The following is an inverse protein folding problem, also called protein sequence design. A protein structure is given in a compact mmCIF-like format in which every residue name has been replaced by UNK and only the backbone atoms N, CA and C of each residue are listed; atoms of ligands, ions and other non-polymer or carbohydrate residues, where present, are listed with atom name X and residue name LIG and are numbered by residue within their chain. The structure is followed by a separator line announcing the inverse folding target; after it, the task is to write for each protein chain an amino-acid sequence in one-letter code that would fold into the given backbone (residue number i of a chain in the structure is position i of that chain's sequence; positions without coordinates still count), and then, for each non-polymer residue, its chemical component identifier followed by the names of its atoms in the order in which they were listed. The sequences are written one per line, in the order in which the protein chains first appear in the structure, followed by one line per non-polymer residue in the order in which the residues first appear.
data_IF_520740312383
#
_entry.id   IF_520740312383
#
_cell.length_a   1.000
_cell.length_b   1.000
_cell.length_c   1.000
_cell.angle_alpha   90.00
_cell.angle_beta   90.00
_cell.angle_gamma   90.00
#
_symmetry.space_group_name_H-M   'P 1'
#
loop_
_entity.id
_entity.type
_entity.pdbx_description
1 polymer ?
#
# COMPACT_ATOMS: atom_id res chain seq x y z
N UNK A 1 -2.84 5.77 10.32
CA UNK A 1 -1.20 5.18 10.99
C UNK A 1 -0.83 3.95 9.90
N UNK A 2 -1.78 3.42 8.42
CA UNK A 2 -1.22 2.78 7.52
C UNK A 2 -1.62 3.23 6.14
N UNK A 3 -1.80 4.81 5.94
CA UNK A 3 -1.52 5.40 5.02
C UNK A 3 -0.49 5.57 3.95
N UNK A 4 -0.55 5.31 2.84
CA UNK A 4 1.19 5.22 2.71
C UNK A 4 2.42 4.69 2.78
N UNK A 5 1.54 3.38 3.32
CA UNK A 5 2.57 2.12 3.77
C UNK A 5 2.75 0.89 2.69
N UNK A 6 1.87 0.92 1.89
CA UNK A 6 1.60 -0.54 1.07
C UNK A 6 3.18 -0.35 0.45
N UNK A 7 3.39 -1.87 0.20
CA UNK A 7 4.99 -2.19 -0.49
C UNK A 7 4.75 -1.87 -2.32
N UNK A 8 3.34 -2.26 -2.41
CA UNK A 8 2.99 -1.53 -3.87
C UNK A 8 2.06 -0.49 -3.58
N UNK A 9 2.62 1.01 -4.72
CA UNK A 9 1.94 2.45 -4.26
C UNK A 9 0.87 2.32 -4.69
N UNK A 10 0.51 1.52 -6.06
CA UNK A 10 -0.78 1.54 -6.25
C UNK A 10 -1.74 1.05 -5.35
N UNK A 11 -1.54 0.65 -4.51
CA UNK A 11 -3.05 0.24 -3.13
C UNK A 11 -2.94 1.71 -2.55
N UNK A 12 -2.37 2.68 -2.82
CA UNK A 12 -2.81 3.99 -1.93
C UNK A 12 -3.39 4.88 -2.72
N UNK A 13 -4.26 4.42 -4.31
CA UNK A 13 -4.48 5.38 -5.00
C UNK A 13 -6.07 5.95 -4.74
N UNK A 14 -6.52 5.43 -3.66
CA UNK A 14 -7.84 5.61 -3.44
C UNK A 14 -8.18 7.08 -2.23
N UNK A 15 -6.31 7.32 -1.82
CA UNK A 15 -6.56 8.35 -1.03
C UNK A 15 -5.88 9.37 -2.27
N UNK A 16 -5.53 9.49 -3.52
CA UNK A 16 -4.98 9.89 -4.07
C UNK A 16 -5.77 10.59 -5.91
N UNK A 17 -6.72 9.58 -5.80
CA UNK A 17 -7.42 9.68 -6.96
C UNK A 17 -8.09 10.97 -6.76
N UNK A 18 -8.00 12.06 -8.19
CA UNK A 18 -10.06 12.86 -8.31
C UNK A 18 -11.79 12.31 -8.21
N UNK A 19 -11.31 10.61 -8.57
CA UNK A 19 -12.78 10.42 -8.21
C UNK A 19 -13.19 10.33 -6.41
N UNK A 20 -12.04 10.08 -5.79
CA UNK A 20 -12.73 10.12 -4.10
C UNK A 20 -12.20 11.33 -3.69
N UNK A 21 -11.91 12.70 -4.22
CA UNK A 21 -11.91 14.23 -3.71
C UNK A 21 -12.88 14.81 -3.33
N UNK A 22 -13.77 13.83 -4.07
CA UNK A 22 -15.42 14.82 -4.10
C UNK A 22 -16.45 13.86 -3.50
N UNK A 23 -17.89 14.46 -3.10
CA UNK A 23 -19.04 13.68 -2.87
C UNK A 23 -19.32 13.70 -1.66
N UNK A 24 -20.14 12.32 -0.96
CA UNK A 24 -20.68 12.07 0.34
C UNK A 24 -19.46 11.14 1.14
N UNK A 25 -19.14 10.26 0.71
CA UNK A 25 -17.84 9.45 1.11
C UNK A 25 -16.61 9.81 0.47
N UNK A 26 -15.92 11.14 1.08
CA UNK A 26 -14.34 11.16 0.40
C UNK A 26 -13.54 10.52 1.04
N UNK A 27 -12.92 9.80 0.13
CA UNK A 27 -11.67 9.04 0.44
C UNK A 27 -10.42 9.29 0.53
N UNK A 28 -9.93 10.81 -0.51
CA UNK A 28 -9.07 11.40 -0.53
C UNK A 28 -9.12 12.51 0.05
N UNK A 29 -8.61 12.36 1.53
CA UNK A 29 -8.87 13.47 2.65
C UNK A 29 -8.98 14.52 2.45
N UNK A 30 -7.55 15.02 1.92
CA UNK A 30 -6.99 16.05 1.71
C UNK A 30 -7.65 17.16 0.43
N UNK A 31 -8.80 15.94 -0.20
CA UNK A 31 -9.45 17.03 -1.46
C UNK A 31 -8.58 17.86 -2.63
N UNK A 32 -7.15 17.18 -2.61
CA UNK A 32 -6.99 17.43 -3.88
C UNK A 32 -6.96 16.63 -5.24
N UNK A 33 -7.20 17.27 -6.13
CA UNK A 33 -7.15 16.66 -7.55
C UNK A 33 -6.62 16.91 -8.29
N UNK A 34 -5.49 16.47 -8.89
CA UNK A 34 -4.68 16.68 -10.05
C UNK A 34 -5.17 15.57 -10.91
N UNK A 35 -5.81 16.22 -12.43
CA UNK A 35 -5.57 15.17 -13.42
C UNK A 35 -4.51 14.74 -14.25
N UNK A 36 -3.06 15.81 -13.90
CA UNK A 36 -2.03 14.80 -14.17
C UNK A 36 -1.69 13.96 -13.46
N UNK A 37 -1.69 13.81 -12.27
CA UNK A 37 -1.62 12.51 -11.21
C UNK A 37 -2.30 11.30 -11.72
N UNK A 38 -3.45 11.86 -11.56
CA UNK A 38 -4.84 10.77 -12.02
C UNK A 38 -4.30 9.86 -13.39
N UNK A 39 -3.64 10.98 -14.71
CA UNK A 39 -3.30 10.17 -16.09
C UNK A 39 -2.17 8.84 -15.54
N UNK A 40 -0.94 9.63 -14.80
CA UNK A 40 -0.10 8.72 -13.61
C UNK A 40 -0.38 7.27 -13.25
N UNK A 41 -1.82 7.72 -12.23
CA UNK A 41 -2.15 6.29 -11.35
C UNK A 41 -2.56 5.76 -12.56
N UNK A 42 -3.47 6.01 -13.41
CA UNK A 42 -4.20 4.66 -14.86
C UNK A 42 -3.36 4.43 -15.48
N UNK A 43 -2.43 5.40 -15.56
CA UNK A 43 -1.12 4.95 -16.72
C UNK A 43 -0.43 3.25 -16.12
N UNK A 44 0.27 3.36 -14.79
CA UNK A 44 0.99 2.66 -13.89
C UNK A 44 0.27 1.13 -13.70
N UNK A 45 -1.20 1.41 -14.10
CA UNK A 45 -1.95 0.12 -13.92
C UNK A 45 -2.28 -0.95 -15.18
N UNK A 46 -2.29 0.21 -16.04
CA UNK A 46 -2.29 -0.27 -17.63
C UNK A 46 -0.73 -1.02 -18.15
N UNK A 47 0.20 -1.50 -17.43
CA UNK A 47 1.46 -1.88 -17.64
C UNK A 47 1.74 -2.57 -16.96
N UNK A 48 2.49 -4.16 -17.29
CA UNK A 48 3.25 -4.70 -16.29
C UNK A 48 4.69 -4.64 -16.29
N UNK A 49 5.49 -3.56 -17.01
CA UNK A 49 6.86 -3.33 -16.78
C UNK A 49 6.93 -2.45 -15.44
N UNK A 50 7.74 -3.11 -14.70
CA UNK A 50 7.91 -2.28 -13.24
C UNK A 50 9.06 -0.95 -13.26
N UNK A 51 9.80 -1.32 -14.59
CA UNK A 51 10.93 0.09 -14.20
C UNK A 51 9.61 1.34 -14.75
N UNK A 52 8.79 1.06 -15.70
CA UNK A 52 7.92 2.05 -16.32
C UNK A 52 6.90 2.96 -14.98
N UNK A 53 6.33 1.45 -13.98
CA UNK A 53 5.78 1.62 -13.04
C UNK A 53 6.40 2.61 -11.33
N UNK A 54 7.77 2.49 -11.50
CA UNK A 54 8.42 2.88 -10.62
C UNK A 54 8.82 4.09 -10.71
N UNK A 55 9.15 4.72 -11.76
CA UNK A 55 9.14 6.39 -12.95
C UNK A 55 7.84 7.06 -12.56
N UNK A 56 6.90 6.20 -12.79
CA UNK A 56 5.51 6.90 -12.64
C UNK A 56 5.18 6.85 -10.97
N UNK A 57 5.64 6.06 -10.30
CA UNK A 57 5.48 6.30 -8.59
C UNK A 57 6.57 7.41 -8.79
N UNK A 58 7.60 7.98 -9.04
CA UNK A 58 8.54 8.87 -8.82
C UNK A 58 7.92 10.14 -9.16
N UNK A 59 7.29 10.19 -9.88
CA UNK A 59 6.71 11.51 -10.69
C UNK A 59 5.48 11.68 -9.75
N UNK A 60 4.33 10.77 -9.51
CA UNK A 60 3.50 11.31 -8.16
C UNK A 60 4.13 11.52 -7.06
N UNK A 61 5.47 10.60 -6.75
CA UNK A 61 5.69 11.63 -5.37
C UNK A 61 6.59 12.89 -5.49
N UNK A 62 6.92 13.50 -6.70
CA UNK A 62 7.41 14.50 -6.83
C UNK A 62 6.22 15.35 -6.56
N UNK A 63 4.72 14.99 -7.64
CA UNK A 63 3.75 15.98 -6.86
C UNK A 63 3.28 15.83 -5.58
N UNK A 64 3.06 14.90 -5.13
CA UNK A 64 2.74 15.11 -3.37
C UNK A 64 3.37 15.38 -2.93
N UNK A 65 4.79 15.70 -2.93
CA UNK A 65 6.01 16.99 -1.78
C UNK A 65 5.63 18.27 -2.75
N UNK A 66 5.38 18.68 -4.10
CA UNK A 66 5.24 20.16 -4.59
C UNK A 66 4.04 20.38 -4.40
N UNK A 67 3.13 19.70 -3.89
CA UNK A 67 1.16 20.17 -3.66
C UNK A 67 1.21 20.50 -2.19
N UNK A 68 2.32 19.94 -1.40
CA UNK A 68 1.84 20.46 -0.14
C UNK A 68 0.82 19.74 0.36
N UNK A 69 -0.19 18.76 0.13
CA UNK A 69 -1.62 18.45 0.26
C UNK A 69 -1.23 17.14 1.19
N UNK A 70 -0.18 16.74 1.47
CA UNK A 70 0.40 15.56 3.01
C UNK A 70 1.31 16.21 3.55
N UNK A 71 1.38 16.30 4.62
CA UNK A 71 2.74 16.51 5.40
C UNK A 71 3.23 15.12 6.59
N UNK A 72 4.17 14.51 5.97
CA UNK A 72 4.69 13.57 6.47
C UNK A 72 5.42 14.04 7.75
N UNK A 73 5.52 13.32 8.55
CA UNK A 73 6.07 13.37 9.50
C UNK A 73 6.70 12.30 10.53
N UNK A 74 5.86 11.17 10.18
CA UNK A 74 7.04 10.25 10.50
C UNK A 74 6.79 8.68 9.54
N UNK A 75 7.58 7.91 9.38
CA UNK A 75 7.50 6.62 9.03
C UNK A 75 7.16 5.75 10.53
N UNK A 76 5.60 5.22 10.27
CA UNK A 76 5.40 3.74 11.39
C UNK A 76 6.09 2.35 11.08
N UNK A 77 7.01 2.09 11.75
CA UNK A 77 7.42 1.06 12.07
C UNK A 77 7.05 -0.02 12.68
N UNK A 78 6.36 -1.11 11.98
CA UNK A 78 5.63 -2.17 12.85
C UNK A 78 6.50 -3.80 13.33
N UNK A 79 6.57 -3.74 14.08
CA UNK A 79 7.22 -5.19 14.52
C UNK A 79 6.40 -5.97 15.33
N UNK A 80 5.90 -7.41 15.21
CA UNK A 80 4.69 -7.95 15.94
C UNK A 80 5.78 -9.18 16.01
N UNK A 81 5.16 -9.33 17.73
CA UNK A 81 5.89 -10.27 18.04
C UNK A 81 5.05 -11.99 18.23
N UNK A 82 5.60 -12.88 18.28
CA UNK A 82 4.54 -13.96 18.75
C UNK A 82 5.55 -15.09 19.84
N UNK A 83 4.76 -15.71 20.34
CA UNK A 83 5.09 -16.80 20.97
C UNK A 83 5.82 -18.25 19.94
N UNK A 84 7.15 -19.11 21.30
CA UNK A 84 7.41 -20.01 20.41
C UNK A 84 6.86 -20.89 19.86
N UNK A 85 5.44 -21.28 20.21
CA UNK A 85 4.28 -22.04 19.83
C UNK A 85 3.85 -21.79 18.41
N UNK A 86 3.81 -20.33 18.15
CA UNK A 86 3.19 -19.96 16.93
C UNK A 86 4.12 -20.48 15.82
N UNK A 87 3.06 -21.30 14.70
CA UNK A 87 3.56 -21.74 13.89
C UNK A 87 2.94 -21.47 12.24
N UNK A 88 4.01 -20.84 10.94
CA UNK A 88 3.30 -20.75 9.81
C UNK A 88 2.71 -19.44 9.66
N UNK A 89 3.94 -18.64 10.04
CA UNK A 89 3.21 -17.12 10.53
C UNK A 89 4.07 -16.36 9.11
N UNK A 90 4.78 -16.95 8.64
CA UNK A 90 4.90 -16.55 6.80
C UNK A 90 5.01 -17.69 5.84
N UNK A 91 4.70 -18.73 6.09
CA UNK A 91 4.18 -19.82 4.81
C UNK A 91 2.92 -19.44 4.10
N UNK A 92 2.77 -18.74 3.67
CA UNK A 92 1.28 -17.68 2.78
C UNK A 92 2.12 -18.21 1.34
N UNK A 93 1.02 -18.60 0.31
CA UNK A 93 1.68 -18.97 -0.48
C UNK A 93 0.49 -19.02 -2.13
N UNK A 94 0.54 -18.48 -2.62
CA UNK A 94 -0.16 -17.92 -3.85
C UNK A 94 -1.17 -19.00 -4.68
N UNK A 95 -1.59 -19.04 -5.43
CA UNK A 95 -2.60 -20.13 -6.23
C UNK A 95 -1.56 -21.02 -7.36
N UNK A 96 -0.40 -20.48 -7.44
CA UNK A 96 0.86 -20.93 -8.33
C UNK A 96 1.69 -21.38 -6.91
N UNK A 97 1.74 -21.38 -5.87
CA UNK A 97 2.43 -21.76 -5.64
C UNK A 97 4.06 -20.74 -4.64
N UNK A 98 4.21 -19.66 -5.21
CA UNK A 98 5.06 -18.28 -5.02
C UNK A 98 4.78 -18.07 -3.42
N UNK A 99 5.82 -18.26 -2.35
CA UNK A 99 5.46 -17.23 -1.45
C UNK A 99 4.89 -16.12 -1.70
N UNK A 100 3.92 -15.71 -0.63
CA UNK A 100 3.58 -14.45 -0.04
C UNK A 100 4.18 -13.50 0.58
N UNK A 101 4.06 -11.99 0.47
CA UNK A 101 4.77 -11.59 1.52
C UNK A 101 4.09 -11.53 2.64
N UNK A 102 5.16 -11.59 3.91
CA UNK A 102 4.61 -12.37 5.15
C UNK A 102 3.71 -11.44 5.81
N UNK A 103 3.90 -10.33 6.13
CA UNK A 103 3.43 -9.39 7.18
C UNK A 103 3.28 -7.66 5.79
N UNK A 104 2.59 -7.02 6.22
CA UNK A 104 2.80 -5.96 5.72
C UNK A 104 1.80 -4.54 6.62
N UNK A 105 2.68 -3.61 6.91
CA UNK A 105 1.80 -2.59 7.47
C UNK A 105 1.04 -3.17 9.11
N UNK A 106 1.93 -3.69 9.86
CA UNK A 106 1.59 -4.59 11.03
C UNK A 106 -0.20 -5.30 10.82
N UNK A 107 -0.18 -5.71 9.35
CA UNK A 107 -1.03 -6.49 8.63
C UNK A 107 -0.81 -8.05 9.19
N UNK A 108 -1.27 -9.21 9.47
CA UNK A 108 -1.44 -10.67 9.69
C UNK A 108 -2.67 -11.12 9.25
N UNK A 109 -1.33 -12.45 8.35
CA UNK A 109 -3.04 -13.18 7.92
C UNK A 109 -2.74 -14.72 8.97
N UNK A 110 -3.98 -14.49 9.64
CA UNK A 110 -3.99 -15.87 10.25
C UNK A 110 -4.51 -16.97 9.98
N UNK A 111 -4.83 -17.39 8.65
CA UNK A 111 -5.83 -18.67 7.75
C UNK A 111 -5.11 -19.10 8.01
N UNK A 112 -3.92 -19.55 8.26
CA UNK A 112 -3.09 -20.99 8.03
C UNK A 112 -2.07 -21.44 9.33
N UNK A 113 -1.86 -19.74 10.11
CA UNK A 113 -1.35 -20.16 11.10
C UNK A 113 -2.05 -21.17 12.49
N UNK A 114 -1.07 -21.81 13.04
CA UNK A 114 -1.57 -22.56 14.19
C UNK A 114 -0.99 -22.29 15.18
N UNK A 115 -1.55 -22.88 16.19
CA UNK A 115 -0.84 -23.42 17.97
C UNK A 115 -0.23 -24.53 17.95
N UNK A 116 1.09 -24.91 18.15
CA UNK A 116 1.63 -25.74 18.38
C UNK A 116 1.40 -26.56 19.83
N UNK A 117 1.75 -27.51 20.09
CA UNK A 117 1.59 -27.46 21.27
C UNK A 117 2.91 -27.24 22.35
N UNK A 118 2.55 -26.84 23.91
CA UNK A 118 3.20 -26.50 24.80
C UNK A 118 3.89 -27.83 25.26
#
# INVERSE_FOLDING_TARGET
WRQFGNVEPDLEVIWLECATAEGFITLNWVRWCNPERDALLYAQRATDDLDARVEMWREIQVEMNESYAYIFTTHANWTVGYGDQVNNLCGQTGPDGEILFCNNQGRMFFHNVWLGES
#
